data_IF_864346209263
#
_entry.id   IF_864346209263
#
_cell.length_a   1.000
_cell.length_b   1.000
_cell.length_c   1.000
_cell.angle_alpha   90.00
_cell.angle_beta   90.00
_cell.angle_gamma   90.00
#
_symmetry.space_group_name_H-M   'P 1'
#
loop_
_entity.id
_entity.type
_entity.pdbx_description
1 polymer ?
#
# COMPACT_ATOMS: atom_id res chain seq x y z
N UNK A 1 -22.91 -6.77 2.41
CA UNK A 1 -22.44 -5.89 2.52
C UNK A 1 -21.23 -6.13 4.01
N UNK A 2 -21.77 -6.48 5.00
CA UNK A 2 -21.69 -7.36 6.53
C UNK A 2 -20.03 -7.88 6.97
N UNK A 3 -20.21 -8.36 6.01
CA UNK A 3 -18.75 -9.27 5.82
C UNK A 3 -17.45 -8.53 5.27
N UNK A 4 -17.36 -7.38 4.61
CA UNK A 4 -16.77 -6.43 3.98
C UNK A 4 -16.81 -5.30 4.69
N UNK A 5 -17.31 -4.97 5.28
CA UNK A 5 -17.65 -4.24 6.53
C UNK A 5 -16.78 -4.30 7.82
N UNK A 6 -16.62 -5.86 7.97
CA UNK A 6 -16.16 -6.32 8.83
C UNK A 6 -17.84 -6.19 10.31
N UNK A 7 -18.49 -5.55 9.99
CA UNK A 7 -19.55 -5.83 11.05
C UNK A 7 -20.17 -7.47 10.98
N UNK A 8 -20.23 -8.13 10.52
CA UNK A 8 -20.09 -9.21 10.63
C UNK A 8 -18.20 -9.99 10.35
N UNK A 9 -18.52 -10.54 11.80
CA UNK A 9 -16.80 -11.62 11.68
C UNK A 9 -16.36 -12.83 11.02
N UNK A 10 -15.45 -12.47 10.03
CA UNK A 10 -15.11 -13.80 9.28
C UNK A 10 -13.34 -13.77 9.16
N UNK A 11 -13.11 -14.73 8.45
CA UNK A 11 -11.44 -15.04 8.28
C UNK A 11 -10.77 -13.72 7.39
N UNK A 12 -11.77 -13.47 6.47
CA UNK A 12 -11.41 -12.24 5.37
C UNK A 12 -11.36 -10.91 5.89
N UNK A 13 -11.86 -10.22 7.42
CA UNK A 13 -11.88 -9.21 8.05
C UNK A 13 -13.09 -9.47 9.28
N UNK A 14 -12.74 -8.84 10.18
CA UNK A 14 -12.60 -8.87 11.23
C UNK A 14 -12.54 -7.09 12.14
N UNK A 15 -12.89 -7.07 13.31
CA UNK A 15 -12.72 -5.27 14.13
C UNK A 15 -12.09 -5.72 14.88
N UNK A 16 -11.35 -6.62 14.94
CA UNK A 16 -10.95 -7.57 16.60
C UNK A 16 -9.34 -6.76 16.64
N UNK A 17 -8.72 -6.12 15.66
CA UNK A 17 -7.35 -6.05 15.64
C UNK A 17 -6.34 -7.84 15.31
N UNK A 18 -7.09 -8.73 14.75
CA UNK A 18 -6.29 -9.78 14.77
C UNK A 18 -5.89 -10.03 13.39
N UNK A 19 -5.06 -10.87 12.92
CA UNK A 19 -4.97 -11.17 11.20
C UNK A 19 -5.66 -11.86 10.49
N UNK A 20 -6.02 -10.97 9.92
CA UNK A 20 -7.27 -12.14 8.56
C UNK A 20 -6.35 -11.96 7.17
N UNK A 21 -7.24 -13.07 6.81
CA UNK A 21 -6.41 -14.06 5.42
C UNK A 21 -6.52 -12.79 4.54
N UNK A 22 -7.29 -11.55 4.18
CA UNK A 22 -6.53 -10.45 3.32
C UNK A 22 -5.24 -10.12 3.83
N UNK A 23 -5.25 -9.71 4.65
CA UNK A 23 -3.72 -9.30 5.39
C UNK A 23 -2.46 -10.19 4.88
N UNK A 24 -2.90 -11.34 5.71
CA UNK A 24 -1.92 -12.42 5.33
C UNK A 24 -1.70 -12.73 3.54
N UNK A 25 -2.69 -12.74 3.18
CA UNK A 25 -2.56 -12.77 1.57
C UNK A 25 -1.67 -11.88 0.73
N UNK A 26 -1.96 -10.14 1.40
CA UNK A 26 -1.22 -9.23 0.92
C UNK A 26 0.32 -9.71 1.46
N UNK A 27 0.65 -9.91 2.46
CA UNK A 27 2.10 -10.12 3.04
C UNK A 27 2.98 -10.88 2.33
N UNK A 28 2.17 -11.98 1.91
CA UNK A 28 2.81 -13.26 1.69
C UNK A 28 3.11 -12.79 0.02
N UNK A 29 1.90 -12.87 -0.52
CA UNK A 29 2.46 -12.37 -2.51
C UNK A 29 3.08 -11.15 -2.45
N UNK A 30 3.46 -9.72 -1.58
CA UNK A 30 3.98 -9.05 -1.58
C UNK A 30 5.59 -9.91 -1.26
N UNK A 31 5.98 -10.61 -0.50
CA UNK A 31 7.10 -11.53 -0.25
C UNK A 31 7.43 -12.53 -1.18
N UNK A 32 6.21 -13.14 -1.49
CA UNK A 32 6.82 -13.94 -2.92
C UNK A 32 7.41 -12.98 -3.88
N UNK A 33 6.54 -12.20 -4.62
CA UNK A 33 7.02 -11.39 -5.59
C UNK A 33 7.64 -10.63 -5.61
N UNK A 34 8.07 -9.80 -4.40
CA UNK A 34 9.73 -9.05 -3.71
C UNK A 34 10.93 -10.35 -3.81
N UNK A 35 10.40 -11.97 -3.63
CA UNK A 35 11.76 -13.19 -4.01
C UNK A 35 12.37 -12.89 -2.64
N UNK A 36 11.35 -12.49 -1.41
CA UNK A 36 11.83 -12.60 -0.08
C UNK A 36 11.13 -13.57 0.84
N UNK A 37 10.34 -14.27 0.48
CA UNK A 37 9.35 -15.07 1.10
C UNK A 37 10.51 -16.12 1.52
N UNK A 38 10.75 -16.92 2.96
CA UNK A 38 12.21 -17.62 2.88
C UNK A 38 11.19 -18.80 3.26
N UNK A 39 9.83 -19.19 2.61
CA UNK A 39 9.96 -20.77 2.54
C UNK A 39 8.26 -20.94 1.29
N UNK A 40 8.16 -21.80 1.23
CA UNK A 40 7.08 -22.21 0.21
C UNK A 40 5.53 -21.47 1.18
N UNK A 41 4.29 -21.41 0.20
CA UNK A 41 3.17 -20.97 0.46
C UNK A 41 2.39 -21.94 1.05
N UNK A 42 3.14 -23.53 0.26
CA UNK A 42 2.34 -24.97 1.23
C UNK A 42 3.06 -25.04 2.36
N UNK A 43 4.15 -24.50 3.08
CA UNK A 43 4.81 -25.02 3.94
C UNK A 43 4.41 -23.66 5.13
N UNK A 44 3.82 -22.61 4.48
CA UNK A 44 3.21 -21.86 5.60
C UNK A 44 1.65 -21.65 6.12
N UNK A 45 1.03 -22.44 4.89
CA UNK A 45 -0.46 -23.27 5.18
C UNK A 45 -0.35 -24.83 6.56
N UNK A 46 0.64 -24.88 6.60
CA UNK A 46 0.70 -26.64 7.23
C UNK A 46 0.50 -25.84 8.71
N UNK A 47 1.96 -24.68 8.65
CA UNK A 47 1.83 -23.94 10.14
C UNK A 47 0.38 -22.92 10.66
N UNK A 48 -0.18 -22.89 10.11
CA UNK A 48 -1.69 -22.30 9.94
C UNK A 48 -2.42 -23.26 10.53
N UNK A 49 -3.58 -22.54 11.64
CA UNK A 49 -4.87 -23.15 11.94
C UNK A 49 -5.67 -22.13 11.59
N UNK A 50 -7.08 -22.45 11.75
CA UNK A 50 -8.34 -21.55 12.02
C UNK A 50 -9.08 -22.19 13.01
N UNK A 51 -9.54 -21.19 14.21
CA UNK A 51 -9.84 -21.10 15.51
C UNK A 51 -10.63 -19.89 15.92
N UNK A 52 -11.90 -20.28 16.03
CA UNK A 52 -13.15 -18.78 16.79
C UNK A 52 -12.64 -17.79 15.96
N UNK A 53 -12.60 -17.98 14.54
CA UNK A 53 -12.17 -16.77 13.56
C UNK A 53 -11.60 -16.10 13.40
N UNK A 54 -10.32 -16.97 13.60
CA UNK A 54 -8.76 -15.97 13.79
C UNK A 54 -7.96 -16.77 13.30
N UNK A 55 -6.86 -16.23 12.49
CA UNK A 55 -5.99 -17.12 12.51
C UNK A 55 -4.73 -17.40 13.02
N UNK A 56 -4.08 -18.32 13.95
CA UNK A 56 -3.45 -19.30 14.55
C UNK A 56 -2.51 -19.71 13.75
N UNK A 57 -1.15 -19.52 14.19
CA UNK A 57 -0.28 -19.98 14.03
C UNK A 57 0.52 -21.02 14.94
N UNK A 58 1.20 -21.79 14.37
CA UNK A 58 2.84 -22.61 15.08
C UNK A 58 3.68 -21.30 15.51
N UNK A 59 4.52 -21.39 16.41
CA UNK A 59 5.32 -20.79 16.97
C UNK A 59 6.32 -20.05 15.84
N UNK A 60 6.55 -21.17 15.31
CA UNK A 60 7.93 -20.59 14.24
C UNK A 60 7.08 -19.98 12.91
N UNK A 61 5.72 -20.56 12.14
CA UNK A 61 4.42 -19.63 11.71
C UNK A 61 4.58 -18.52 11.76
N UNK A 62 4.14 -18.21 12.86
CA UNK A 62 3.71 -17.20 13.79
C UNK A 62 4.85 -15.95 13.76
N UNK A 63 6.68 -16.62 14.21
CA UNK A 63 7.20 -15.70 13.88
C UNK A 63 7.90 -15.23 12.72
N UNK A 64 7.17 -16.14 11.31
CA UNK A 64 7.79 -15.75 10.21
C UNK A 64 6.82 -14.35 9.62
N UNK A 65 5.22 -14.58 9.79
CA UNK A 65 4.43 -13.95 9.77
C UNK A 65 4.53 -12.54 10.13
N UNK A 66 5.39 -12.38 11.82
CA UNK A 66 5.58 -11.31 11.97
C UNK A 66 6.82 -10.60 11.61
N UNK A 67 7.71 -10.69 11.18
CA UNK A 67 8.94 -10.66 9.70
C UNK A 67 8.07 -10.08 8.70
N UNK A 68 7.01 -10.94 8.33
CA UNK A 68 6.03 -10.24 6.90
C UNK A 68 5.84 -9.00 7.48
N UNK A 69 5.25 -9.17 8.71
CA UNK A 69 4.38 -7.33 8.79
C UNK A 69 5.31 -6.44 9.11
N UNK A 70 6.04 -6.61 9.51
CA UNK A 70 7.65 -5.90 9.61
C UNK A 70 7.90 -5.69 8.31
N UNK A 71 8.21 -6.22 7.40
CA UNK A 71 8.43 -5.81 6.15
C UNK A 71 7.75 -5.06 5.39
N UNK A 72 6.07 -5.41 5.33
CA UNK A 72 5.13 -4.45 4.48
C UNK A 72 5.41 -3.12 5.23
N UNK A 73 5.11 -3.18 7.12
CA UNK A 73 5.88 -1.77 7.67
C UNK A 73 6.45 -1.21 6.76
N UNK A 74 8.08 -2.03 7.21
CA UNK A 74 9.58 -1.01 6.29
C UNK A 74 8.84 -0.65 5.04
N UNK A 75 8.52 -0.91 3.94
CA UNK A 75 8.31 -0.61 2.84
C UNK A 75 7.42 0.14 2.49
N UNK A 76 5.85 -0.02 3.25
CA UNK A 76 4.72 0.96 3.63
C UNK A 76 5.53 2.58 3.90
N UNK A 77 6.48 2.36 4.90
CA UNK A 77 7.70 3.89 5.59
C UNK A 77 8.38 3.95 4.85
N UNK A 78 9.05 3.37 3.71
CA UNK A 78 10.13 3.93 2.94
C UNK A 78 9.86 5.05 2.51
N UNK A 79 11.32 5.70 2.13
CA UNK A 79 11.35 7.42 1.33
C UNK A 79 10.83 7.04 -0.12
N UNK A 80 11.02 5.26 -0.12
CA UNK A 80 11.11 5.22 -1.93
C UNK A 80 9.20 5.48 -2.08
N UNK A 81 8.83 4.65 -1.28
CA UNK A 81 6.98 4.66 -1.24
C UNK A 81 6.25 5.78 -1.04
N UNK A 82 6.81 6.83 0.12
CA UNK A 82 6.24 7.65 0.58
C UNK A 82 6.05 8.42 -0.74
N UNK A 83 7.85 9.03 -0.89
CA UNK A 83 7.93 9.84 -2.08
C UNK A 83 6.85 9.71 -3.34
N UNK A 84 6.79 8.26 -3.93
CA UNK A 84 6.25 8.37 -5.17
C UNK A 84 4.64 8.45 -5.05
N UNK A 85 4.42 7.81 -3.64
CA UNK A 85 2.80 7.78 -3.44
C UNK A 85 2.29 9.31 -3.56
N UNK A 86 3.08 10.14 -2.86
CA UNK A 86 2.51 11.52 -2.42
C UNK A 86 2.42 12.14 -3.81
N UNK A 87 3.56 12.06 -4.81
CA UNK A 87 3.31 12.89 -6.06
C UNK A 87 2.50 11.90 -6.79
N UNK A 88 1.95 10.93 -6.52
CA UNK A 88 1.17 10.27 -7.81
C UNK A 88 -0.15 10.59 -7.06
N UNK A 89 0.04 10.95 -6.17
CA UNK A 89 -1.35 12.05 -5.23
C UNK A 89 -1.77 13.15 -5.67
N UNK A 90 -0.81 13.94 -5.72
CA UNK A 90 -0.71 15.16 -6.14
C UNK A 90 -0.91 15.49 -7.72
N UNK A 91 -0.62 14.04 -8.35
CA UNK A 91 -0.75 14.37 -10.14
C UNK A 91 -2.03 14.28 -9.73
N UNK A 92 -3.04 12.99 -9.48
CA UNK A 92 -4.12 12.80 -9.63
C UNK A 92 -5.17 13.94 -9.75
N UNK A 93 -4.80 14.60 -8.26
CA UNK A 93 -5.72 15.51 -7.78
C UNK A 93 -5.81 16.98 -8.48
N UNK A 94 -4.74 16.78 -8.87
CA UNK A 94 -4.24 18.01 -10.10
C UNK A 94 -5.48 17.38 -11.37
N UNK A 95 -5.70 15.95 -11.51
CA UNK A 95 -6.58 16.14 -12.88
C UNK A 95 -8.06 16.36 -12.28
N UNK A 96 -7.93 15.97 -11.19
CA UNK A 96 -9.87 16.14 -10.65
C UNK A 96 -9.65 17.67 -10.33
N UNK A 97 -9.01 18.08 -10.14
CA UNK A 97 -9.04 19.72 -9.97
C UNK A 97 -9.44 20.90 -11.53
N UNK A 98 -8.77 19.86 -12.20
CA UNK A 98 -8.90 20.31 -13.17
C UNK A 98 -10.07 20.43 -14.37
N UNK A 99 -10.50 18.97 -13.90
CA UNK A 99 -12.11 18.61 -14.59
C UNK A 99 -11.40 17.37 -15.84
N UNK A 100 -9.97 17.26 -15.74
CA UNK A 100 -9.40 15.67 -16.50
C UNK A 100 -9.66 14.84 -15.90
N UNK A 101 -10.55 14.52 -15.01
CA UNK A 101 -10.67 13.35 -14.22
C UNK A 101 -11.67 13.47 -13.08
N UNK A 102 -13.33 13.15 -13.66
CA UNK A 102 -14.00 12.67 -12.66
C UNK A 102 -13.85 11.36 -11.47
N UNK A 103 -13.98 12.30 -10.37
CA UNK A 103 -14.10 11.12 -9.25
C UNK A 103 -14.86 9.92 -9.19
N UNK A 104 -16.46 10.79 -9.80
CA UNK A 104 -17.21 9.07 -10.21
C UNK A 104 -16.92 8.07 -10.99
N UNK A 105 -16.29 8.11 -11.98
CA UNK A 105 -15.76 7.06 -13.00
C UNK A 105 -14.41 6.10 -12.45
N UNK A 106 -14.05 6.86 -11.15
CA UNK A 106 -12.71 6.21 -10.75
C UNK A 106 -13.07 4.19 -10.47
N UNK A 107 -14.38 4.23 -10.29
CA UNK A 107 -14.33 2.67 -9.85
C UNK A 107 -14.05 1.70 -10.93
N UNK A 108 -14.51 2.40 -12.04
CA UNK A 108 -14.19 1.64 -13.68
C UNK A 108 -13.01 1.73 -14.26
N UNK A 109 -11.80 2.78 -13.85
CA UNK A 109 -10.95 2.66 -14.15
C UNK A 109 -9.75 1.81 -13.68
N UNK A 110 -8.80 1.53 -14.50
CA UNK A 110 -7.59 1.22 -14.30
C UNK A 110 -6.42 1.52 -14.03
N UNK A 111 -5.53 1.41 -13.27
CA UNK A 111 -4.08 1.93 -13.41
C UNK A 111 -3.49 2.69 -14.61
N UNK A 112 -3.72 1.66 -15.70
CA UNK A 112 -3.41 1.99 -17.12
C UNK A 112 -4.11 3.51 -17.62
N UNK A 113 -5.66 3.64 -17.11
CA UNK A 113 -6.69 4.90 -18.10
C UNK A 113 -5.86 5.78 -17.20
N UNK A 114 -5.54 5.83 -15.51
CA UNK A 114 -4.97 7.17 -15.06
C UNK A 114 -3.47 7.48 -15.66
N UNK A 115 -2.61 6.41 -15.37
CA UNK A 115 -1.07 6.79 -16.56
C UNK A 115 -1.68 7.51 -17.79
N UNK A 116 -2.36 7.22 -18.68
CA UNK A 116 -2.68 7.71 -19.66
C UNK A 116 -3.29 9.30 -19.78
N UNK A 117 -4.38 9.20 -18.91
CA UNK A 117 -4.65 11.16 -18.64
C UNK A 117 -3.07 11.33 -18.03
N UNK A 118 -2.64 10.78 -17.30
CA UNK A 118 -1.06 11.77 -16.62
C UNK A 118 -0.43 11.90 -18.18
N UNK A 119 -0.28 11.25 -18.74
CA UNK A 119 0.27 11.32 -20.14
C UNK A 119 -0.11 12.44 -21.05
N UNK A 120 -1.46 12.79 -21.12
CA UNK A 120 -1.90 13.41 -22.20
C UNK A 120 -2.11 14.94 -21.15
N UNK A 121 -2.42 15.27 -20.16
CA UNK A 121 -2.71 16.27 -19.60
C UNK A 121 -1.95 17.40 -20.43
N UNK A 122 -1.87 18.66 -20.02
CA UNK A 122 -1.21 19.87 -20.27
C UNK A 122 0.35 19.76 -19.82
N UNK A 123 1.10 20.61 -20.40
CA UNK A 123 2.68 20.59 -20.51
C UNK A 123 3.06 20.30 -18.98
N UNK A 124 2.30 20.85 -18.23
CA UNK A 124 3.05 20.87 -16.92
C UNK A 124 2.61 19.05 -16.15
N UNK A 125 1.24 18.43 -16.31
CA UNK A 125 0.93 17.20 -15.52
C UNK A 125 1.87 16.62 -16.04
N UNK A 126 1.90 16.47 -17.43
CA UNK A 126 3.20 15.37 -18.29
C UNK A 126 4.25 15.75 -17.96
N UNK A 127 5.33 16.80 -18.12
CA UNK A 127 6.22 16.87 -17.11
C UNK A 127 6.46 16.26 -15.87
N UNK A 128 5.52 16.33 -15.33
CA UNK A 128 5.93 15.49 -13.86
C UNK A 128 5.53 14.44 -13.65
N UNK A 129 5.00 13.73 -14.40
CA UNK A 129 4.72 12.63 -14.65
C UNK A 129 5.89 11.76 -15.23
N UNK A 130 6.22 12.24 -16.00
CA UNK A 130 7.60 11.38 -16.92
C UNK A 130 8.72 12.09 -15.90
N UNK A 131 8.98 12.54 -14.93
CA UNK A 131 10.02 12.73 -13.53
C UNK A 131 9.35 11.31 -13.12
N UNK A 132 8.42 11.45 -12.47
CA UNK A 132 8.15 10.47 -11.54
C UNK A 132 8.09 8.94 -12.49
N UNK A 133 8.17 8.95 -13.29
CA UNK A 133 8.11 7.19 -13.64
C UNK A 133 9.86 7.27 -14.09
N UNK A 134 10.14 8.28 -15.02
CA UNK A 134 11.94 8.30 -15.54
C UNK A 134 12.78 8.44 -14.77
N UNK A 135 12.23 9.25 -13.69
CA UNK A 135 13.30 10.17 -12.28
C UNK A 135 13.28 9.61 -11.27
N UNK A 136 12.19 9.07 -10.69
CA UNK A 136 12.01 8.83 -9.16
C UNK A 136 12.86 8.23 -8.17
N UNK A 137 13.95 8.03 -8.92
CA UNK A 137 15.47 8.12 -7.86
C UNK A 137 15.87 9.32 -7.45
N UNK A 138 15.46 10.52 -8.26
CA UNK A 138 15.33 12.62 -7.80
C UNK A 138 14.25 12.05 -6.55
N UNK A 139 13.46 11.66 -6.15
CA UNK A 139 12.69 11.86 -5.03
C UNK A 139 13.22 11.99 -3.79
N UNK A 140 13.01 12.98 -3.37
CA UNK A 140 13.99 13.02 -1.56
C UNK A 140 12.65 13.36 -0.18
N UNK A 141 12.82 12.58 -0.28
CA UNK A 141 11.62 12.60 1.36
C UNK A 141 12.11 13.01 2.86
N UNK A 142 11.98 13.88 3.76
CA UNK A 142 12.03 14.68 4.83
C UNK A 142 11.39 14.60 5.39
N UNK A 143 11.67 14.62 6.83
CA UNK A 143 10.35 15.28 8.19
C UNK A 143 10.94 16.94 7.82
N UNK A 144 11.71 17.32 8.22
CA UNK A 144 12.59 18.69 7.95
C UNK A 144 11.60 19.26 7.06
N UNK A 145 11.51 21.09 7.27
CA UNK A 145 10.96 21.77 6.25
C UNK A 145 11.99 22.10 5.06
N UNK A 146 12.29 21.93 3.88
CA UNK A 146 13.18 22.07 2.94
C UNK A 146 12.78 23.12 2.86
N UNK A 147 14.33 24.04 2.13
CA UNK A 147 14.08 25.32 1.71
C UNK A 147 13.37 25.08 0.46
N UNK A 148 13.13 24.41 -0.05
CA UNK A 148 12.29 24.45 -1.69
C UNK A 148 11.08 24.07 -1.40
N UNK A 149 10.05 24.44 -2.72
CA UNK A 149 8.90 23.96 -2.57
C UNK A 149 9.16 22.24 -2.67
N UNK A 150 7.98 22.00 -1.51
CA UNK A 150 7.62 20.58 -1.53
C UNK A 150 5.95 19.95 -1.15
N UNK A 151 5.98 19.07 -1.93
CA UNK A 151 4.70 18.04 -1.35
C UNK A 151 4.72 18.31 -0.24
N UNK A 152 3.53 18.65 0.95
CA UNK A 152 3.58 17.57 2.04
C UNK A 152 2.63 16.76 2.13
N UNK A 153 2.51 15.81 2.51
CA UNK A 153 1.90 14.36 3.10
C UNK A 153 1.50 14.36 4.37
N UNK A 154 0.59 13.44 4.62
CA UNK A 154 0.29 13.28 5.86
C UNK A 154 0.24 11.45 6.06
N UNK A 155 1.28 10.87 6.74
CA UNK A 155 1.10 9.41 6.57
C UNK A 155 -0.22 8.89 7.78
N UNK A 156 -0.98 8.63 6.84
CA UNK A 156 -2.36 7.76 7.99
C UNK A 156 -2.65 6.05 7.59
N UNK A 157 -1.21 5.48 8.07
CA UNK A 157 -1.16 3.77 7.97
C UNK A 157 -0.68 3.30 9.37
N UNK A 158 -1.93 2.56 9.68
CA UNK A 158 -1.80 1.86 11.38
C UNK A 158 -0.30 1.54 11.63
N UNK A 159 0.70 0.63 10.83
CA UNK A 159 1.77 0.32 11.40
C UNK A 159 2.15 1.36 12.04
N UNK A 160 2.05 2.48 11.59
CA UNK A 160 3.00 3.55 12.76
C UNK A 160 2.16 3.68 14.44
N UNK A 161 1.33 3.39 14.64
CA UNK A 161 1.00 2.73 16.01
C UNK A 161 1.88 2.34 16.88
N UNK A 162 2.23 1.46 16.11
CA UNK A 162 3.79 0.71 16.75
C UNK A 162 4.91 1.50 17.22
N UNK A 163 5.01 2.17 18.20
CA UNK A 163 6.06 3.04 18.88
C UNK A 163 7.23 1.81 18.13
N UNK A 164 7.91 2.40 17.60
CA UNK A 164 9.10 2.47 16.99
C UNK A 164 10.06 3.20 18.43
#
# INVERSE_FOLDING_TARGET
MDYIDGSRRSILRNKEGTVHADHLDSWVRSAYIGGYLPISTGELLNDMNYRNGSLQFTPEGGKLVTELIWEEARMQVSTANIGINAMMRKLVRCLIINGDLDVTNLPNMTDMHIEQLLCNDGRSIREESERLLMESWRIRVTREKPNVTAEKTILSKLYLGCRL
#
